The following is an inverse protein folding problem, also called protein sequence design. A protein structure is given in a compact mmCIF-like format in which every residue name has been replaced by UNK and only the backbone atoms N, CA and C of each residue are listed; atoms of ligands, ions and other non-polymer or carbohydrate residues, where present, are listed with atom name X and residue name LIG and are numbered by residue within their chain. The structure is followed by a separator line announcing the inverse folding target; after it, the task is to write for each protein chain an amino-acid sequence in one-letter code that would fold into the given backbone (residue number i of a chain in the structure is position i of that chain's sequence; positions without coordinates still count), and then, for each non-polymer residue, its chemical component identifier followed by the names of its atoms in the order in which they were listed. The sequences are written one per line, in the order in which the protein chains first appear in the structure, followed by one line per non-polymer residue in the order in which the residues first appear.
data_IF_236415413923
#
_entry.id   IF_236415413923
#
_cell.length_a   1.000
_cell.length_b   1.000
_cell.length_c   1.000
_cell.angle_alpha   90.00
_cell.angle_beta   90.00
_cell.angle_gamma   90.00
#
_symmetry.space_group_name_H-M   'P 1'
#
loop_
_entity.id
_entity.type
_entity.pdbx_description
1 polymer ?
#
# COMPACT_ATOMS: atom_id res chain seq x y z
N UNK A 1 -14.83 1.70 2.36
CA UNK A 1 -13.33 0.69 1.95
C UNK A 1 -12.28 0.84 3.22
N UNK A 2 -12.00 2.13 4.34
CA UNK A 2 -10.89 1.86 4.83
C UNK A 2 -11.46 0.87 6.19
N UNK A 3 -12.81 1.12 6.59
CA UNK A 3 -13.22 0.23 7.34
C UNK A 3 -13.38 -1.29 7.47
N UNK A 4 -13.81 -1.89 5.83
CA UNK A 4 -14.21 -2.95 5.70
C UNK A 4 -12.28 -3.57 5.54
N UNK A 5 -10.95 -2.94 5.14
CA UNK A 5 -9.81 -3.25 5.01
C UNK A 5 -9.79 -3.58 6.45
N UNK A 6 -10.08 -2.33 7.43
CA UNK A 6 -9.48 -2.87 9.06
C UNK A 6 -10.34 -4.16 9.42
N UNK A 7 -11.16 -4.20 9.40
CA UNK A 7 -11.87 -5.95 9.33
C UNK A 7 -10.84 -6.98 8.95
N UNK A 8 -10.82 -7.22 7.83
CA UNK A 8 -10.32 -7.79 6.92
C UNK A 8 -8.36 -7.94 7.59
N UNK A 9 -7.72 -6.43 8.26
CA UNK A 9 -6.58 -6.90 8.65
C UNK A 9 -6.70 -7.81 10.07
N UNK A 10 -7.64 -7.33 11.02
CA UNK A 10 -8.13 -8.01 12.08
C UNK A 10 -8.13 -9.52 12.05
N UNK A 11 -8.94 -10.09 10.74
CA UNK A 11 -9.70 -11.39 10.75
C UNK A 11 -8.04 -12.20 10.18
N UNK A 12 -7.14 -11.52 9.72
CA UNK A 12 -5.86 -12.17 9.25
C UNK A 12 -5.22 -11.86 10.30
N UNK A 13 -5.36 -11.12 11.26
CA UNK A 13 -4.59 -11.21 12.94
C UNK A 13 -5.13 -12.27 13.52
N UNK A 14 -6.01 -12.48 13.76
CA UNK A 14 -6.53 -13.64 14.05
C UNK A 14 -6.30 -14.96 13.73
N UNK A 15 -6.45 -15.04 12.40
CA UNK A 15 -5.74 -16.04 11.71
C UNK A 15 -4.30 -16.48 11.92
N UNK A 16 -3.58 -15.57 11.99
CA UNK A 16 -2.23 -15.62 11.85
C UNK A 16 -1.78 -16.12 13.83
N UNK A 17 -2.28 -15.69 14.50
CA UNK A 17 -2.31 -15.73 15.83
C UNK A 17 -2.75 -17.24 15.99
N UNK A 18 -3.64 -18.04 15.36
CA UNK A 18 -4.31 -19.35 15.52
C UNK A 18 -5.69 -19.43 16.40
N UNK A 19 -6.01 -18.56 16.18
CA UNK A 19 -7.37 -17.44 17.15
C UNK A 19 -8.50 -18.04 16.38
N UNK A 20 -9.81 -18.19 16.95
CA UNK A 20 -10.83 -18.49 16.07
C UNK A 20 -11.08 -17.34 15.67
N UNK A 21 -11.50 -16.97 14.13
CA UNK A 21 -11.38 -16.32 13.07
C UNK A 21 -13.40 -15.92 12.77
N UNK A 22 -13.50 -15.36 13.35
CA UNK A 22 -15.49 -14.67 13.14
C UNK A 22 -15.47 -13.30 12.89
N UNK A 23 -16.28 -13.03 11.60
CA UNK A 23 -16.42 -11.76 11.37
C UNK A 23 -16.76 -10.77 12.51
N UNK A 24 -18.05 -11.36 13.15
CA UNK A 24 -18.49 -11.16 14.25
C UNK A 24 -17.65 -10.01 15.37
N UNK A 25 -16.88 -10.93 15.56
CA UNK A 25 -16.00 -10.37 16.78
C UNK A 25 -15.03 -9.31 16.21
N UNK A 26 -14.68 -9.38 14.87
CA UNK A 26 -13.44 -8.54 13.88
C UNK A 26 -13.93 -7.00 14.14
N UNK A 27 -15.89 -7.59 13.68
CA UNK A 27 -16.67 -6.07 13.28
C UNK A 27 -16.68 -5.30 14.42
N UNK A 28 -17.18 -5.94 15.56
CA UNK A 28 -16.76 -5.21 16.89
C UNK A 28 -15.91 -4.70 17.35
N UNK A 29 -14.58 -5.63 17.29
CA UNK A 29 -13.34 -4.72 17.94
C UNK A 29 -13.15 -3.21 16.79
N UNK A 30 -13.28 -3.55 15.41
CA UNK A 30 -13.46 -2.82 14.32
C UNK A 30 -14.31 -1.08 14.80
N UNK A 31 -15.01 -1.51 15.01
CA UNK A 31 -16.28 -0.88 15.46
C UNK A 31 -15.73 0.42 16.58
N UNK A 32 -15.26 -0.03 17.46
CA UNK A 32 -14.93 0.72 18.68
C UNK A 32 -13.90 1.36 18.07
N UNK A 33 -12.82 1.12 17.37
CA UNK A 33 -11.52 1.64 16.93
C UNK A 33 -11.82 2.85 15.46
N UNK A 34 -12.89 2.88 15.15
CA UNK A 34 -13.25 3.35 13.93
C UNK A 34 -12.99 4.55 13.79
N UNK A 35 -12.68 5.69 15.16
CA UNK A 35 -12.13 6.73 14.70
C UNK A 35 -10.58 6.78 15.09
N UNK A 36 -9.94 6.23 15.60
CA UNK A 36 -8.85 6.19 15.34
C UNK A 36 -8.37 5.52 14.21
N UNK A 37 -8.82 4.68 13.32
CA UNK A 37 -8.73 4.15 11.99
C UNK A 37 -8.97 5.51 11.01
N UNK A 38 -10.26 6.25 11.44
CA UNK A 38 -10.08 7.35 10.23
C UNK A 38 -9.35 8.44 10.52
N UNK A 39 -9.13 8.87 12.01
CA UNK A 39 -8.06 9.87 12.27
C UNK A 39 -6.50 9.39 12.06
N UNK A 40 -5.98 8.39 12.09
CA UNK A 40 -4.52 8.20 10.91
C UNK A 40 -4.57 7.59 9.66
N UNK A 41 -6.06 7.16 9.07
CA UNK A 41 -5.56 7.32 7.85
C UNK A 41 -5.77 8.73 7.37
N UNK A 42 -6.50 9.94 7.89
CA UNK A 42 -6.28 11.27 7.38
C UNK A 42 -4.91 11.63 7.91
N UNK A 43 -4.04 11.70 8.93
CA UNK A 43 -2.90 11.89 8.71
C UNK A 43 -1.88 11.39 8.04
N UNK A 44 -2.38 10.21 7.28
CA UNK A 44 -1.30 9.68 6.23
C UNK A 44 -1.87 10.23 4.89
N UNK A 45 -2.75 10.41 4.86
CA UNK A 45 -3.64 11.73 3.60
C UNK A 45 -2.58 12.79 3.75
N UNK A 46 -2.73 13.61 4.62
CA UNK A 46 -2.28 14.47 4.55
C UNK A 46 -0.33 14.15 4.69
N UNK A 47 -0.14 13.29 5.24
CA UNK A 47 1.58 13.34 4.93
C UNK A 47 1.82 12.66 3.38
N UNK A 48 0.80 12.32 3.03
CA UNK A 48 1.27 12.21 1.20
C UNK A 48 0.85 12.94 0.60
N UNK A 49 -0.09 14.22 0.57
CA UNK A 49 -0.56 15.27 0.08
C UNK A 49 0.80 16.10 0.30
N UNK A 50 1.11 16.62 1.78
CA UNK A 50 2.56 17.27 1.39
C UNK A 50 4.04 16.35 1.06
N UNK A 51 3.95 15.14 0.99
CA UNK A 51 5.16 14.73 0.09
C UNK A 51 5.12 14.97 -1.23
N UNK A 52 3.71 14.81 -2.04
CA UNK A 52 3.53 14.91 -3.45
C UNK A 52 4.00 16.56 -3.88
N UNK A 53 2.89 17.88 -3.02
CA UNK A 53 3.77 19.00 -3.03
C UNK A 53 5.20 19.46 -2.95
N UNK A 54 5.63 18.53 -2.04
CA UNK A 54 7.07 19.06 -2.32
C UNK A 54 7.84 18.04 -3.49
N UNK A 55 7.36 17.09 -4.01
CA UNK A 55 8.37 16.65 -4.81
C UNK A 55 7.89 16.94 -6.11
N UNK A 56 6.46 17.81 -6.66
CA UNK A 56 5.97 18.59 -7.78
C UNK A 56 6.96 19.99 -7.46
N UNK A 57 6.85 20.47 -6.57
CA UNK A 57 8.01 21.80 -6.15
C UNK A 57 9.68 21.28 -6.66
N UNK A 58 9.93 20.40 -6.46
CA UNK A 58 11.66 19.75 -6.37
C UNK A 58 11.32 19.45 -7.95
N UNK A 59 10.34 18.85 -8.38
CA UNK A 59 10.47 18.63 -10.00
C UNK A 59 10.58 19.69 -10.84
N UNK A 60 9.66 21.05 -10.37
CA UNK A 60 9.52 21.98 -11.39
C UNK A 60 10.88 23.01 -11.45
N UNK A 61 11.27 22.66 -10.05
CA UNK A 61 12.66 23.73 -10.60
C UNK A 61 13.84 22.44 -11.01
N UNK A 62 13.97 21.28 -10.98
CA UNK A 62 15.13 20.78 -12.06
C UNK A 62 14.47 20.88 -13.07
N UNK A 63 13.37 20.67 -13.74
CA UNK A 63 12.81 21.42 -15.09
C UNK A 63 13.43 22.68 -15.07
N UNK A 64 13.51 23.41 -14.83
CA UNK A 64 13.59 24.87 -15.15
C UNK A 64 15.33 24.86 -15.34
N UNK A 65 15.89 24.29 -14.35
CA UNK A 65 17.34 23.88 -13.93
C UNK A 65 18.22 23.10 -15.56
N UNK A 66 16.78 22.50 -15.71
CA UNK A 66 17.66 21.45 -17.23
C UNK A 66 17.23 21.38 -18.03
N UNK A 67 16.46 23.04 -18.42
CA UNK A 67 15.75 23.20 -19.67
C UNK A 67 14.96 22.07 -20.29
N UNK A 68 13.96 21.50 -19.06
CA UNK A 68 12.85 20.87 -19.40
C UNK A 68 12.78 19.31 -19.36
N UNK A 69 14.44 18.69 -19.69
CA UNK A 69 14.96 17.47 -19.32
C UNK A 69 15.00 16.55 -18.06
N UNK A 70 14.78 17.42 -16.65
CA UNK A 70 13.91 16.98 -15.54
C UNK A 70 13.07 16.14 -15.23
N UNK A 71 11.77 16.46 -16.74
CA UNK A 71 10.23 15.66 -16.50
C UNK A 71 10.09 14.76 -16.99
N UNK A 72 11.52 14.52 -17.70
CA UNK A 72 11.86 13.24 -18.30
C UNK A 72 11.89 11.81 -16.54
N UNK A 73 12.41 12.32 -15.91
CA UNK A 73 12.46 11.92 -14.81
C UNK A 73 10.97 12.02 -13.66
N UNK A 74 10.32 12.87 -13.90
CA UNK A 74 9.08 12.77 -13.23
C UNK A 74 8.29 11.43 -13.61
N UNK A 75 7.88 11.38 -14.50
CA UNK A 75 6.96 10.35 -14.87
C UNK A 75 7.68 9.08 -13.79
N UNK A 76 8.31 8.25 -13.93
CA UNK A 76 8.72 7.03 -13.30
C UNK A 76 8.65 7.55 -11.20
N UNK A 77 9.29 8.40 -11.64
CA UNK A 77 9.11 8.90 -9.68
C UNK A 77 7.39 9.06 -9.87
N UNK A 78 6.67 9.81 -10.43
CA UNK A 78 5.69 9.33 -9.95
C UNK A 78 4.66 8.16 -9.87
N UNK A 79 4.86 7.13 -10.86
CA UNK A 79 4.87 5.85 -10.96
C UNK A 79 4.89 4.93 -9.45
N UNK A 80 6.52 5.55 -8.92
CA UNK A 80 7.21 5.25 -8.11
C UNK A 80 6.52 5.39 -6.69
N UNK A 81 6.25 6.18 -6.49
CA UNK A 81 5.30 6.98 -5.42
C UNK A 81 3.56 6.76 -5.42
N UNK A 82 3.00 6.32 -6.44
CA UNK A 82 1.55 5.79 -6.59
C UNK A 82 1.87 4.56 -6.28
N UNK A 83 2.46 3.70 -6.48
CA UNK A 83 3.34 2.19 -6.32
C UNK A 83 3.22 1.78 -4.63
N UNK A 84 4.32 2.97 -4.36
CA UNK A 84 4.58 3.25 -2.63
C UNK A 84 3.56 3.84 -2.00
N UNK A 85 2.53 4.02 -2.37
CA UNK A 85 1.73 4.95 -1.60
C UNK A 85 0.87 3.60 -0.99
N UNK A 86 0.20 2.86 -1.37
CA UNK A 86 -1.19 1.96 -1.34
C UNK A 86 -0.74 0.85 -0.30
N UNK A 87 0.78 0.17 -0.37
CA UNK A 87 1.34 -0.32 0.90
C UNK A 87 1.61 0.20 2.00
N UNK A 88 2.18 1.66 1.76
CA UNK A 88 2.34 3.03 3.09
C UNK A 88 0.98 2.63 4.07
N UNK A 89 -0.25 2.59 3.63
CA UNK A 89 -1.89 2.89 4.07
C UNK A 89 -1.72 1.98 4.93
N UNK A 90 -2.02 0.63 4.09
CA UNK A 90 -2.22 -0.50 4.82
C UNK A 90 -1.14 -0.87 5.69
N UNK A 91 0.02 -0.46 6.21
CA UNK A 91 1.46 -0.72 7.05
C UNK A 91 0.99 -0.10 8.14
N UNK A 92 0.43 1.09 8.32
CA UNK A 92 0.23 2.20 8.67
C UNK A 92 -1.49 1.45 9.89
N UNK A 93 -2.60 1.06 9.25
CA UNK A 93 -3.17 0.37 9.71
C UNK A 93 -3.23 -1.00 10.41
N UNK A 94 -2.32 -1.70 9.36
CA UNK A 94 -1.76 -3.04 10.96
C UNK A 94 -1.08 -2.64 11.62
N UNK A 95 -0.39 -1.53 11.82
CA UNK A 95 0.17 -1.54 12.85
C UNK A 95 -0.57 -1.38 14.17
N UNK A 96 -1.51 -0.28 13.82
CA UNK A 96 -2.54 -0.04 15.07
C UNK A 96 -3.76 -1.00 14.93
N UNK A 97 -3.48 -1.48 14.30
CA UNK A 97 -4.75 -3.23 14.49
C UNK A 97 -4.11 -4.28 15.45
N UNK A 98 -2.57 -5.15 14.55
CA UNK A 98 -2.42 -5.91 15.14
C UNK A 98 -1.59 -5.51 16.51
N UNK A 99 -0.95 -4.84 17.29
CA UNK A 99 -0.38 -4.25 18.06
C UNK A 99 -1.22 -3.05 18.72
N UNK A 100 -2.39 -3.49 18.59
CA UNK A 100 -3.36 -2.55 19.64
C UNK A 100 -2.66 -1.37 19.89
N UNK A 101 -1.94 -0.69 19.24
CA UNK A 101 -1.31 0.87 19.45
C UNK A 101 -2.56 1.91 19.53
N UNK A 102 -2.31 3.23 19.73
CA UNK A 102 -2.46 4.78 19.48
C UNK A 102 -1.86 5.08 18.13
N UNK A 103 -2.82 5.79 17.80
CA UNK A 103 -2.32 6.45 16.28
C UNK A 103 -0.71 6.93 16.86
N UNK A 104 -0.54 7.65 17.29
CA UNK A 104 1.37 8.38 17.52
C UNK A 104 2.16 7.06 17.99
N UNK A 105 1.83 5.84 18.33
CA UNK A 105 2.71 4.98 18.29
C UNK A 105 3.02 4.21 17.25
N UNK A 106 1.78 4.12 16.95
CA UNK A 106 1.61 3.02 15.10
C UNK A 106 2.50 4.22 14.58
N UNK A 107 2.26 5.34 14.39
CA UNK A 107 3.40 5.98 13.49
C UNK A 107 4.74 6.12 13.97
N UNK A 108 5.22 6.30 15.27
CA UNK A 108 6.64 5.69 15.39
C UNK A 108 7.14 4.58 15.26
N UNK A 109 6.43 3.44 15.58
CA UNK A 109 6.52 1.93 14.89
C UNK A 109 6.58 2.20 13.74
N UNK A 110 5.81 2.58 12.55
CA UNK A 110 5.89 2.23 11.90
C UNK A 110 7.36 3.03 11.20
N UNK A 111 7.32 4.04 11.56
CA UNK A 111 9.09 4.80 11.17
C UNK A 111 9.89 4.07 11.51
N UNK A 112 10.21 3.36 12.65
CA UNK A 112 10.71 2.45 13.10
C UNK A 112 11.41 1.11 12.14
N UNK A 113 9.79 0.70 11.55
CA UNK A 113 10.36 -0.20 10.34
C UNK A 113 10.74 0.43 9.31
N UNK A 114 10.55 1.40 8.77
CA UNK A 114 11.60 2.44 7.76
C UNK A 114 12.48 2.03 8.21
N UNK A 115 13.41 2.62 9.56
CA UNK A 115 14.69 3.15 9.83
C UNK A 115 15.41 1.33 9.92
N UNK A 116 14.53 0.67 10.47
CA UNK A 116 15.78 -0.94 9.87
C UNK A 116 15.59 -1.79 9.13
N UNK A 117 14.96 -0.89 8.02
CA UNK A 117 15.15 -1.19 6.06
C UNK A 117 14.20 -2.59 6.09
N UNK A 118 13.47 -3.26 7.03
CA UNK A 118 12.57 -3.94 6.78
C UNK A 118 11.28 -3.82 5.70
N UNK A 119 11.07 -2.29 6.35
CA UNK A 119 9.74 -2.06 5.14
C UNK A 119 10.43 -1.59 3.52
N UNK A 120 11.32 -0.74 3.45
CA UNK A 120 12.23 -1.20 1.95
C UNK A 120 12.97 -2.39 1.26
N UNK A 121 13.48 -3.68 1.82
CA UNK A 121 13.51 -4.49 1.86
C UNK A 121 11.95 -5.17 0.98
N UNK A 122 11.01 -5.07 2.04
CA UNK A 122 9.62 -5.53 1.64
C UNK A 122 9.00 -5.40 0.57
N UNK A 123 9.15 -3.62 0.03
CA UNK A 123 8.76 -2.97 -1.14
C UNK A 123 9.50 -3.35 -1.99
N UNK A 124 10.80 -3.39 -1.91
CA UNK A 124 11.73 -3.90 -3.60
C UNK A 124 11.21 -5.48 -3.29
N UNK A 125 10.97 -5.96 -2.51
CA UNK A 125 10.50 -7.71 -3.41
C UNK A 125 8.79 -7.78 -3.90
N UNK A 126 8.27 -6.78 -2.96
CA UNK A 126 6.73 -6.71 -3.35
C UNK A 126 6.63 -5.64 -5.09
N UNK A 127 7.64 -4.65 -4.98
CA UNK A 127 7.90 -3.37 -6.33
C UNK A 127 8.35 -4.66 -7.25
N UNK A 128 9.58 -5.76 -6.75
CA UNK A 128 9.83 -6.93 -8.32
C UNK A 128 8.61 -7.48 -8.42
N UNK A 129 7.55 -7.65 -7.30
CA UNK A 129 6.56 -8.67 -7.70
C UNK A 129 5.92 -7.81 -8.72
N UNK A 130 5.58 -7.03 -8.59
CA UNK A 130 4.49 -5.58 -9.20
C UNK A 130 5.07 -5.20 -10.37
N UNK A 131 6.42 -5.41 -10.47
CA UNK A 131 7.26 -4.52 -12.07
C UNK A 131 6.98 -6.06 -12.81
N UNK A 132 6.69 -7.46 -12.22
CA UNK A 132 6.95 -8.59 -13.08
C UNK A 132 5.37 -8.68 -13.33
N UNK A 133 4.92 -8.17 -12.49
CA UNK A 133 2.97 -8.05 -13.09
C UNK A 133 2.70 -6.75 -13.97
N UNK A 134 3.44 -5.32 -13.74
CA UNK A 134 3.48 -4.46 -15.07
C UNK A 134 3.70 -5.03 -16.46
N UNK A 135 5.28 -5.97 -15.92
CA UNK A 135 5.47 -6.59 -17.00
C UNK A 135 4.60 -7.86 -18.02
N UNK A 136 3.66 -8.39 -17.16
CA UNK A 136 3.04 -9.55 -17.16
C UNK A 136 1.40 -8.77 -17.61
N UNK A 137 1.33 -7.74 -17.17
CA UNK A 137 0.15 -7.01 -17.70
C UNK A 137 0.32 -6.26 -18.95
N UNK A 138 2.11 -6.15 -19.16
CA UNK A 138 1.91 -5.44 -20.62
C UNK A 138 1.67 -6.61 -21.86
N UNK A 139 2.69 -7.49 -21.49
CA UNK A 139 2.21 -9.12 -22.18
C UNK A 139 1.16 -9.15 -22.51
N UNK A 140 0.42 -8.93 -21.76
CA UNK A 140 -1.28 -9.43 -21.80
C UNK A 140 -2.23 -8.66 -22.51
N UNK A 141 -1.60 -7.52 -22.34
CA UNK A 141 -1.88 -6.19 -23.03
C UNK A 141 -1.85 -6.00 -24.23
N UNK A 142 -0.89 -6.57 -24.58
CA UNK A 142 -0.10 -7.09 -26.32
C UNK A 142 -1.01 -8.36 -26.71
N UNK A 143 -0.99 -9.08 -26.04
CA UNK A 143 -2.14 -10.33 -25.85
C UNK A 143 -3.38 -10.24 -25.87
N UNK A 144 -3.98 -8.89 -25.34
CA UNK A 144 -5.30 -8.21 -25.63
C UNK A 144 -5.73 -8.20 -27.07
N UNK A 145 -4.71 -7.83 -27.70
CA UNK A 145 -4.80 -7.39 -29.17
C UNK A 145 -5.67 -8.54 -29.80
N UNK A 146 -4.92 -9.42 -29.04
CA UNK A 146 -5.67 -11.54 -29.93
C UNK A 146 -6.96 -11.69 -29.18
N UNK A 147 -7.15 -11.79 -27.94
CA UNK A 147 -8.34 -12.20 -27.23
C UNK A 147 -8.68 -10.76 -26.19
N UNK A 148 -9.26 -10.11 -26.74
CA UNK A 148 -9.65 -8.88 -25.49
C UNK A 148 -10.74 -9.34 -24.33
N UNK A 149 -11.17 -10.53 -24.06
CA UNK A 149 -11.31 -10.93 -23.29
C UNK A 149 -10.82 -11.66 -21.94
N UNK A 150 -10.01 -12.64 -22.41
CA UNK A 150 -9.36 -13.51 -22.11
C UNK A 150 -8.27 -12.67 -20.97
N UNK A 151 -7.51 -11.34 -21.63
CA UNK A 151 -6.68 -10.86 -20.89
C UNK A 151 -7.06 -9.77 -19.87
N UNK A 152 -8.14 -9.74 -19.79
CA UNK A 152 -8.95 -8.30 -19.05
C UNK A 152 -8.95 -9.30 -17.79
N UNK A 153 -10.10 -10.56 -17.77
CA UNK A 153 -9.84 -11.08 -16.88
C UNK A 153 -8.66 -11.69 -15.97
N UNK A 154 -7.47 -12.18 -16.89
CA UNK A 154 -6.26 -12.22 -16.25
C UNK A 154 -5.66 -11.20 -15.52
N UNK A 155 -5.55 -10.14 -15.88
CA UNK A 155 -5.29 -8.66 -15.45
C UNK A 155 -6.20 -8.44 -14.33
N UNK A 156 -7.61 -8.69 -13.97
CA UNK A 156 -8.32 -8.43 -13.21
C UNK A 156 -7.60 -9.73 -11.45
N UNK A 157 -7.37 -11.20 -12.31
CA UNK A 157 -6.96 -11.84 -11.38
C UNK A 157 -5.79 -11.82 -10.72
N UNK A 158 -4.84 -11.47 -11.82
CA UNK A 158 -3.65 -10.84 -11.15
C UNK A 158 -3.56 -9.52 -9.86
N UNK A 159 -4.16 -8.51 -10.33
CA UNK A 159 -4.61 -7.60 -9.61
C UNK A 159 -5.03 -7.54 -8.37
N UNK A 160 -6.25 -8.65 -8.37
CA UNK A 160 -6.42 -9.33 -6.89
C UNK A 160 -5.38 -10.33 -5.91
N UNK A 161 -4.79 -11.06 -6.82
CA UNK A 161 -3.94 -12.12 -5.78
C UNK A 161 -2.93 -10.99 -5.01
N UNK A 162 -2.09 -9.68 -5.71
CA UNK A 162 -1.32 -9.12 -5.78
C UNK A 162 -1.44 -8.50 -4.05
N UNK A 163 -3.18 -7.90 -4.64
CA UNK A 163 -3.42 -7.24 -3.19
C UNK A 163 -3.98 -8.08 -1.77
N UNK A 164 -4.28 -8.97 -2.13
CA UNK A 164 -4.72 -10.07 -0.78
C UNK A 164 -3.23 -10.47 -0.22
N UNK A 165 -2.05 -10.58 -1.32
CA UNK A 165 -0.24 -11.38 -0.89
C UNK A 165 0.08 -10.21 -0.03
N UNK A 166 -0.39 -9.20 -1.03
CA UNK A 166 0.56 -7.73 -0.28
C UNK A 166 -0.02 -7.17 1.23
N UNK A 167 -1.56 -7.47 1.45
CA UNK A 167 -2.19 -7.43 2.54
C UNK A 167 -1.80 -8.44 3.78
N UNK A 168 -1.68 -9.41 3.47
CA UNK A 168 -1.49 -11.00 4.36
C UNK A 168 -0.26 -10.43 4.54
N UNK A 169 0.93 -10.29 3.82
CA UNK A 169 2.67 -10.34 4.22
C UNK A 169 2.41 -8.90 4.83
N UNK A 170 2.23 -7.23 4.75
CA UNK A 170 1.97 -6.43 5.87
C UNK A 170 1.51 -6.69 6.87
N UNK A 171 0.41 -7.68 7.07
CA UNK A 171 0.13 -7.78 8.30
C UNK A 171 0.98 -8.78 9.44
N UNK A 172 1.81 -9.74 8.59
CA UNK A 172 2.58 -10.27 9.18
C UNK A 172 3.58 -10.06 9.49
N UNK A 173 4.80 -8.53 8.93
CA UNK A 173 5.74 -8.20 9.29
C UNK A 173 5.49 -7.40 10.21
N UNK A 174 4.56 -7.07 11.03
CA UNK A 174 4.13 -6.13 12.14
C UNK A 174 3.93 -7.07 12.99
#
# INVERSE_FOLDING_TARGET
MMYANAVIIKLLDDANKGKEVSWRSANIYVWQRKWSIIGLNILIYLMLLAAMVSLILVTVLLAFLTIGIGLIILIPLFIAIVVIMRPFVFLFNSMLIVRDLTITESIGETFRLFKKGYFWTTIGKLAAISGIIIGFGIVLTIGNIIIPILGMILALIGQFLIQAYTRAYLNILV
#
